data_IF_560412830076
#
_entry.id   IF_560412830076
#
_cell.length_a   1.000
_cell.length_b   1.000
_cell.length_c   1.000
_cell.angle_alpha   90.00
_cell.angle_beta   90.00
_cell.angle_gamma   90.00
#
_symmetry.space_group_name_H-M   'P 1'
#
loop_
_entity.id
_entity.type
_entity.pdbx_description
1 polymer ?
#
# COMPACT_ATOMS: atom_id res chain seq x y z
N UNK A 1 9.87 -5.25 22.57
CA UNK A 1 10.84 -5.98 21.69
C UNK A 1 11.68 -5.43 20.89
N UNK A 2 12.54 -5.53 21.27
CA UNK A 2 13.62 -4.50 20.53
C UNK A 2 14.22 -5.67 18.88
N UNK A 3 13.80 -5.00 18.45
CA UNK A 3 14.39 -4.97 16.78
C UNK A 3 15.94 -5.03 16.86
N UNK A 4 16.32 -6.04 16.96
CA UNK A 4 17.96 -6.21 16.72
C UNK A 4 18.18 -6.17 15.03
N UNK A 5 18.35 -5.42 14.49
CA UNK A 5 19.14 -4.92 13.15
C UNK A 5 19.84 -5.82 12.77
N UNK A 6 19.88 -6.91 11.97
CA UNK A 6 20.63 -7.76 11.06
C UNK A 6 20.65 -6.88 10.15
N UNK A 7 21.85 -5.93 10.13
CA UNK A 7 22.29 -4.96 8.83
C UNK A 7 22.94 -6.18 7.68
N UNK A 8 22.23 -6.38 7.27
CA UNK A 8 22.41 -6.69 5.61
C UNK A 8 22.74 -5.17 5.39
N UNK A 9 23.85 -5.09 4.20
CA UNK A 9 23.79 -3.88 3.76
C UNK A 9 23.30 -3.46 2.72
N UNK A 10 22.00 -2.99 3.00
CA UNK A 10 20.96 -2.80 1.54
C UNK A 10 21.89 -1.78 1.26
N UNK A 11 21.73 -1.32 0.07
CA UNK A 11 22.89 -0.53 -0.91
C UNK A 11 21.83 0.14 -2.22
N UNK A 12 22.09 1.10 -2.66
CA UNK A 12 21.20 1.78 -3.84
C UNK A 12 22.57 1.41 -5.28
N UNK A 13 22.02 0.50 -6.25
CA UNK A 13 22.68 0.71 -7.33
C UNK A 13 22.24 1.47 -8.45
N UNK A 14 22.66 2.33 -8.33
CA UNK A 14 22.47 3.68 -9.96
C UNK A 14 22.81 3.31 -11.35
N UNK A 15 21.82 2.36 -11.78
CA UNK A 15 22.14 2.35 -13.52
C UNK A 15 22.00 3.90 -14.14
N UNK A 16 21.70 4.89 -13.63
CA UNK A 16 21.34 5.96 -14.48
C UNK A 16 21.96 7.12 -13.53
N UNK A 17 22.49 7.80 -14.21
CA UNK A 17 23.08 9.42 -13.55
C UNK A 17 22.02 9.98 -12.74
N UNK A 18 20.99 10.64 -13.57
CA UNK A 18 20.04 11.19 -13.01
C UNK A 18 19.25 10.39 -11.58
N UNK A 19 19.52 9.20 -11.32
CA UNK A 19 18.89 8.64 -10.09
C UNK A 19 19.52 9.40 -8.81
N UNK A 20 20.94 10.24 -9.00
CA UNK A 20 21.39 10.37 -7.87
C UNK A 20 20.70 11.43 -7.16
N UNK A 21 19.76 12.49 -7.81
CA UNK A 21 19.21 13.87 -8.01
C UNK A 21 17.65 12.85 -7.03
N UNK A 22 17.64 11.91 -7.20
CA UNK A 22 16.44 11.10 -6.04
C UNK A 22 16.58 10.68 -4.92
N UNK A 23 17.82 10.68 -4.89
CA UNK A 23 18.36 9.62 -3.80
C UNK A 23 18.99 10.73 -2.46
N UNK A 24 19.29 11.17 -3.75
CA UNK A 24 20.75 12.73 -2.79
C UNK A 24 22.14 11.91 -2.52
N UNK A 25 22.33 12.94 -1.52
CA UNK A 25 24.32 12.28 -1.57
C UNK A 25 24.18 11.29 -0.04
N UNK A 26 23.14 11.23 0.97
CA UNK A 26 23.17 10.20 2.36
C UNK A 26 22.07 9.24 2.11
N UNK A 27 22.09 8.38 1.13
CA UNK A 27 20.82 7.89 0.77
C UNK A 27 20.64 7.05 1.70
N UNK A 28 19.45 6.66 2.39
CA UNK A 28 19.20 5.37 3.55
C UNK A 28 18.24 4.60 2.74
N UNK A 29 18.18 3.44 3.69
CA UNK A 29 17.12 2.37 3.63
C UNK A 29 16.49 2.11 4.58
N UNK A 30 15.26 2.49 5.02
CA UNK A 30 14.40 2.13 6.56
C UNK A 30 13.13 0.93 6.53
N UNK A 31 13.14 0.12 7.26
CA UNK A 31 12.36 -0.68 6.75
C UNK A 31 11.16 -0.27 7.89
N UNK A 32 9.83 -0.19 7.12
CA UNK A 32 8.60 0.90 7.60
C UNK A 32 7.77 -0.42 7.99
N UNK A 33 7.77 -0.96 7.27
CA UNK A 33 6.46 -2.01 7.62
C UNK A 33 6.89 -3.57 7.17
N UNK A 34 6.63 -4.61 7.89
CA UNK A 34 6.84 -6.41 7.37
C UNK A 34 5.44 -7.04 7.56
N UNK A 35 5.15 -7.46 6.22
CA UNK A 35 4.33 -8.60 6.67
C UNK A 35 4.31 -9.76 7.09
N UNK A 36 4.29 -9.80 8.97
CA UNK A 36 5.08 -10.68 9.62
C UNK A 36 3.56 -12.19 9.85
N UNK A 37 2.59 -11.96 9.06
CA UNK A 37 1.29 -13.16 8.88
C UNK A 37 1.58 -13.61 7.62
N UNK A 38 2.56 -13.11 6.63
CA UNK A 38 2.38 -13.66 5.36
C UNK A 38 1.62 -13.60 4.53
N UNK A 39 0.18 -12.35 4.89
CA UNK A 39 -0.58 -12.30 4.12
C UNK A 39 -0.88 -11.60 2.22
N UNK A 40 0.73 -11.36 2.37
CA UNK A 40 1.15 -10.92 1.04
C UNK A 40 0.41 -9.01 1.02
N UNK A 41 0.55 -8.31 1.88
CA UNK A 41 0.04 -6.98 2.54
C UNK A 41 0.85 -5.92 1.15
N UNK A 42 1.82 -6.09 0.37
CA UNK A 42 2.24 -5.37 -0.74
C UNK A 42 1.97 -6.30 -1.77
N UNK A 43 1.36 -5.92 -2.97
CA UNK A 43 0.97 -6.49 -4.28
C UNK A 43 1.53 -5.64 -4.89
N UNK A 44 1.16 -4.34 -5.41
CA UNK A 44 0.86 -3.31 -6.53
C UNK A 44 1.83 -1.89 -6.22
N UNK A 45 2.41 -1.44 -7.02
CA UNK A 45 3.05 -0.23 -6.81
C UNK A 45 2.59 0.76 -5.70
N UNK A 46 3.54 0.67 -4.91
CA UNK A 46 2.60 2.19 -4.09
C UNK A 46 2.10 3.73 -4.01
N UNK A 47 1.43 3.98 -3.80
CA UNK A 47 1.18 5.85 -3.93
C UNK A 47 1.80 6.62 -2.43
N UNK A 48 2.65 7.27 -2.68
CA UNK A 48 3.45 8.23 -1.51
C UNK A 48 2.70 9.64 -1.98
N UNK A 49 1.84 9.92 -0.67
CA UNK A 49 0.94 10.90 -0.59
C UNK A 49 1.84 11.93 0.26
N UNK A 50 2.16 12.58 -0.38
CA UNK A 50 2.90 13.84 -0.23
C UNK A 50 2.41 14.93 1.30
N UNK A 51 1.19 15.18 0.59
CA UNK A 51 0.10 16.03 1.71
C UNK A 51 -0.21 15.62 3.21
N UNK A 52 0.02 14.32 3.07
CA UNK A 52 -0.13 13.65 4.77
C UNK A 52 1.39 12.59 4.84
N UNK A 53 1.88 12.76 4.52
CA UNK A 53 3.26 11.81 4.36
C UNK A 53 3.04 10.40 4.58
N UNK A 54 2.14 9.87 3.85
CA UNK A 54 1.58 8.60 3.99
C UNK A 54 2.11 7.50 2.57
N UNK A 55 2.44 6.98 2.81
CA UNK A 55 2.46 5.58 1.68
C UNK A 55 1.36 4.60 1.65
N UNK A 56 0.52 4.59 0.31
CA UNK A 56 -0.39 4.05 0.78
C UNK A 56 -0.38 2.26 -0.43
N UNK A 57 -0.81 1.47 0.10
CA UNK A 57 -0.07 0.19 -0.62
C UNK A 57 -1.49 -0.74 -0.47
N UNK A 58 -1.80 -1.66 -1.60
CA UNK A 58 -2.64 -1.95 -1.67
C UNK A 58 -2.11 -4.25 -1.69
N UNK A 59 -2.74 -5.14 -0.83
CA UNK A 59 -2.58 -6.06 -0.92
C UNK A 59 -3.07 -6.66 -2.09
N UNK A 60 -2.06 -8.44 -2.07
CA UNK A 60 -2.99 -9.43 -3.28
C UNK A 60 -4.08 -8.93 -2.68
N UNK A 61 -5.24 -10.32 -3.74
CA UNK A 61 -6.47 -10.57 -2.96
C UNK A 61 -6.49 -11.80 -2.22
N UNK A 62 -6.93 -11.29 -0.81
CA UNK A 62 -6.60 -12.31 0.42
C UNK A 62 -8.14 -12.55 0.82
N UNK A 63 -8.06 -13.67 1.29
CA UNK A 63 -9.31 -14.82 2.13
C UNK A 63 -10.22 -13.31 2.72
N UNK A 64 -11.29 -13.49 2.95
CA UNK A 64 -12.37 -12.24 3.71
C UNK A 64 -11.90 -13.18 5.55
N UNK A 65 -12.14 -12.15 6.25
CA UNK A 65 -11.94 -12.53 7.84
C UNK A 65 -12.51 -13.67 7.98
N UNK A 66 -12.37 -14.65 8.98
CA UNK A 66 -13.24 -15.76 9.50
C UNK A 66 -15.16 -15.52 10.02
N UNK A 67 -15.62 -15.86 9.27
CA UNK A 67 -17.21 -15.91 9.15
C UNK A 67 -17.55 -14.84 8.24
N UNK A 68 -16.73 -14.20 7.68
CA UNK A 68 -17.26 -13.43 6.68
C UNK A 68 -17.56 -14.25 5.39
N UNK A 69 -18.19 -14.34 5.03
CA UNK A 69 -18.69 -14.97 2.98
C UNK A 69 -18.93 -13.81 2.20
N UNK A 70 -18.77 -13.16 1.00
CA UNK A 70 -19.10 -12.59 -0.06
C UNK A 70 -18.98 -13.28 -1.58
N UNK A 71 -20.03 -13.80 -2.15
CA UNK A 71 -19.93 -14.25 -3.28
C UNK A 71 -19.44 -13.68 -4.06
N UNK A 72 -20.04 -12.39 -4.35
CA UNK A 72 -19.68 -11.40 -5.85
C UNK A 72 -18.35 -11.33 -5.53
N UNK A 73 -17.14 -11.33 -4.70
CA UNK A 73 -15.78 -11.20 -4.60
C UNK A 73 -15.47 -12.98 -4.31
N UNK A 74 -15.89 -13.65 -4.85
CA UNK A 74 -15.47 -15.48 -4.10
C UNK A 74 -14.50 -15.66 -2.78
N UNK A 75 -15.32 -15.14 -1.81
CA UNK A 75 -15.00 -14.73 -0.13
C UNK A 75 -13.45 -14.31 -0.39
N UNK A 76 -13.61 -13.08 -0.94
CA UNK A 76 -11.48 -12.74 -0.86
C UNK A 76 -11.72 -10.95 -1.03
N UNK A 77 -10.74 -10.28 -0.17
CA UNK A 77 -10.60 -8.65 0.00
C UNK A 77 -9.49 -8.37 -0.82
N UNK A 78 -9.38 -7.25 -1.37
CA UNK A 78 -8.22 -6.44 -1.11
C UNK A 78 -8.11 -5.31 -0.17
N UNK A 79 -7.04 -4.91 0.31
CA UNK A 79 -6.79 -4.10 1.37
C UNK A 79 -5.64 -3.23 1.05
N UNK A 80 -6.43 -1.57 1.53
CA UNK A 80 -5.49 -0.33 1.06
C UNK A 80 -5.02 -0.10 2.18
N UNK A 81 -3.59 -0.69 3.04
CA UNK A 81 -3.07 -0.33 4.01
C UNK A 81 -2.19 1.31 4.15
N UNK A 82 -2.73 2.00 4.98
CA UNK A 82 -2.03 3.37 4.62
C UNK A 82 -1.08 3.06 6.09
N UNK A 83 0.10 3.52 5.36
CA UNK A 83 1.23 3.43 6.30
C UNK A 83 2.08 4.54 6.36
N UNK A 84 2.03 5.50 7.27
CA UNK A 84 2.30 6.63 8.25
C UNK A 84 4.00 7.03 8.23
N UNK A 85 3.96 7.56 7.44
CA UNK A 85 6.14 8.21 7.13
C UNK A 85 5.87 9.02 8.41
N UNK A 86 5.95 8.69 9.22
CA UNK A 86 6.57 10.06 9.84
C UNK A 86 8.00 10.43 10.09
N UNK A 87 7.95 11.42 10.86
CA UNK A 87 9.85 12.00 11.09
C UNK A 87 10.50 11.03 11.96
N UNK A 88 9.72 10.31 13.37
CA UNK A 88 10.38 9.30 14.26
C UNK A 88 9.76 8.08 13.19
N UNK A 89 10.98 6.58 12.67
CA UNK A 89 10.79 5.56 11.55
C UNK A 89 10.62 4.76 12.55
N UNK A 90 10.32 4.82 14.07
CA UNK A 90 10.40 3.87 14.88
C UNK A 90 8.71 4.13 15.37
N UNK A 91 8.16 4.65 14.99
CA UNK A 91 6.64 4.82 15.26
C UNK A 91 5.47 4.74 14.12
N UNK A 92 6.05 4.07 12.90
CA UNK A 92 5.23 3.55 11.85
C UNK A 92 4.09 2.83 12.06
N UNK A 93 2.53 4.06 11.81
CA UNK A 93 1.58 3.03 12.07
C UNK A 93 0.90 2.59 11.01
N UNK A 94 0.32 1.31 10.57
CA UNK A 94 -0.25 1.03 9.39
C UNK A 94 -2.35 0.88 9.84
N UNK A 95 -2.95 1.42 8.68
CA UNK A 95 -3.95 1.10 9.32
C UNK A 95 -4.67 0.72 7.71
N UNK A 96 -6.22 -0.07 7.76
CA UNK A 96 -7.05 -0.21 7.00
C UNK A 96 -7.72 0.69 6.67
N UNK A 97 -7.12 1.22 5.32
CA UNK A 97 -7.82 2.61 5.01
C UNK A 97 -8.72 2.40 3.68
N UNK A 98 -9.25 1.23 3.52
CA UNK A 98 -9.72 0.71 2.45
C UNK A 98 -11.14 1.61 2.40
N UNK A 99 -11.50 2.57 1.38
CA UNK A 99 -12.79 2.90 1.22
C UNK A 99 -14.46 2.10 1.58
N UNK A 100 -15.05 2.45 1.80
CA UNK A 100 -16.71 1.00 1.72
C UNK A 100 -17.15 1.01 0.52
N UNK A 101 -16.82 2.12 -0.21
CA UNK A 101 -17.71 1.70 -1.85
C UNK A 101 -16.47 1.67 -2.99
N UNK A 102 -14.95 1.05 -2.57
CA UNK A 102 -13.77 0.75 -3.09
C UNK A 102 -13.77 -0.96 -2.99
N UNK A 103 -14.40 -1.35 -4.21
CA UNK A 103 -14.94 -2.69 -4.25
C UNK A 103 -12.87 -3.20 -4.97
N UNK A 104 -12.30 -4.21 -3.93
CA UNK A 104 -11.27 -5.00 -4.87
C UNK A 104 -10.66 -3.80 -5.71
N UNK A 105 -9.64 -3.07 -4.53
CA UNK A 105 -8.89 -1.95 -5.41
C UNK A 105 -7.74 -2.52 -5.24
N UNK A 106 -7.19 -2.26 -6.79
CA UNK A 106 -6.13 -2.75 -7.55
C UNK A 106 -5.05 -1.58 -7.90
N UNK A 107 -4.28 -1.24 -6.63
CA UNK A 107 -3.68 -0.03 -7.28
C UNK A 107 -4.28 1.59 -7.16
N UNK A 108 -3.22 2.04 -7.47
CA UNK A 108 -3.89 3.70 -7.80
C UNK A 108 -2.69 5.02 -7.82
N UNK A 109 -3.28 5.84 -8.08
CA UNK A 109 -2.34 7.72 -7.99
C UNK A 109 -2.65 8.19 -7.44
N UNK A 110 -1.99 9.34 -7.29
CA UNK A 110 -2.26 10.42 -6.77
C UNK A 110 -3.10 11.43 -7.42
N UNK A 111 -4.41 12.08 -6.96
CA UNK A 111 -5.44 12.64 -8.54
C UNK A 111 -6.15 13.58 -7.03
N UNK A 112 -5.67 15.11 -7.81
CA UNK A 112 -6.15 16.11 -7.16
C UNK A 112 -5.58 16.17 -5.78
N UNK A 113 -6.13 16.28 -5.00
CA UNK A 113 -5.92 16.44 -3.86
C UNK A 113 -6.14 15.28 -2.82
N UNK A 114 -6.39 14.16 -3.32
CA UNK A 114 -6.93 13.22 -2.78
C UNK A 114 -5.65 11.71 -3.62
N UNK A 115 -6.71 10.58 -3.63
CA UNK A 115 -6.03 9.50 -4.99
C UNK A 115 -7.18 8.87 -5.90
N UNK A 116 -6.65 7.90 -6.48
CA UNK A 116 -7.56 7.46 -7.90
C UNK A 116 -6.93 5.98 -7.85
N UNK A 117 -8.16 5.15 -7.34
CA UNK A 117 -7.88 3.67 -7.57
C UNK A 117 -8.60 3.23 -8.70
N UNK A 118 -7.98 1.76 -9.26
CA UNK A 118 -8.25 1.35 -9.60
C UNK A 118 -9.60 0.36 -9.16
N UNK A 119 -10.50 0.30 -9.36
CA UNK A 119 -11.23 -0.75 -8.65
C UNK A 119 -11.71 -2.24 -9.84
N UNK A 120 -11.49 -3.52 -9.23
CA UNK A 120 -12.24 -4.68 -9.65
C UNK A 120 -13.58 -4.57 -10.02
N UNK A 121 -13.92 -4.27 -8.98
CA UNK A 121 -15.41 -3.95 -8.78
C UNK A 121 -16.01 -5.89 -8.58
N UNK A 122 -17.32 -6.58 -8.86
CA UNK A 122 -17.82 -7.66 -7.97
C UNK A 122 -18.50 -8.53 -9.58
N UNK A 123 -19.03 -9.66 -8.98
CA UNK A 123 -19.55 -10.57 -10.37
C UNK A 123 -21.05 -10.11 -10.40
N UNK A 124 -21.66 -8.78 -9.50
CA UNK A 124 -22.76 -8.53 -9.57
C UNK A 124 -23.17 -7.29 -10.76
N UNK A 125 -21.64 -6.82 -11.31
CA UNK A 125 -21.94 -5.95 -12.22
C UNK A 125 -22.25 -4.81 -11.64
N UNK A 126 -22.46 -4.31 -10.65
CA UNK A 126 -22.33 -3.24 -9.55
C UNK A 126 -21.49 -3.21 -7.89
N UNK A 127 -20.82 -2.58 -7.85
CA UNK A 127 -19.78 -1.22 -8.80
C UNK A 127 -18.92 -2.01 -9.86
N UNK A 128 -19.24 -1.50 -11.18
CA UNK A 128 -18.48 -2.37 -11.80
C UNK A 128 -17.19 -1.96 -11.55
N UNK A 129 -16.14 -2.82 -12.41
CA UNK A 129 -14.24 -2.29 -12.62
C UNK A 129 -14.96 -0.96 -13.02
N UNK A 130 -13.62 -0.09 -12.45
CA UNK A 130 -13.08 1.34 -13.18
C UNK A 130 -12.34 2.37 -12.02
N UNK A 131 -12.61 3.44 -12.27
CA UNK A 131 -11.90 4.48 -11.29
C UNK A 131 -12.81 5.20 -10.55
N UNK A 132 -12.19 4.97 -9.30
CA UNK A 132 -12.90 5.29 -8.05
C UNK A 132 -11.88 6.60 -7.26
N UNK A 133 -12.74 7.60 -7.60
CA UNK A 133 -11.75 8.56 -6.57
C UNK A 133 -11.96 8.54 -5.08
N UNK A 134 -11.04 8.66 -4.48
CA UNK A 134 -10.92 8.55 -2.65
C UNK A 134 -10.44 10.14 -2.10
N UNK A 135 -11.63 10.49 -1.39
CA UNK A 135 -10.67 11.81 -0.63
C UNK A 135 -9.94 11.79 1.10
#
# INVERSE_FOLDING_TARGET
MTKNSKSGAVSFVSLHSSFQSIVGSFPSIVLLKEDVDGLATFHEACIYHAATKSVFVTSNQIPLPNGQTDDLTSNKRIVVTRVYDHDDLTKVVSVDATPQDLVMPNGGINYKSGLLFCAQGNKSNFPPSGLVASS
#
